data_IF_008837609588
#
_entry.id   IF_008837609588
#
_cell.length_a   1.000
_cell.length_b   1.000
_cell.length_c   1.000
_cell.angle_alpha   90.00
_cell.angle_beta   90.00
_cell.angle_gamma   90.00
#
_symmetry.space_group_name_H-M   'P 1'
#
loop_
_entity.id
_entity.type
_entity.pdbx_description
1 polymer ?
#
# COMPACT_ATOMS: atom_id res chain seq x y z
N UNK A 1 2.25 -1.23 -5.29
CA UNK A 1 1.37 -0.25 -4.11
C UNK A 1 1.02 -0.67 -3.49
N UNK A 2 0.89 -0.43 -2.20
CA UNK A 2 0.11 -1.35 -1.14
C UNK A 2 -0.81 -0.18 -1.00
N UNK A 3 -2.10 -0.73 -0.88
CA UNK A 3 -2.77 0.09 0.06
C UNK A 3 -2.99 0.11 1.68
N UNK A 4 -3.52 0.95 2.22
CA UNK A 4 -3.05 1.17 3.95
C UNK A 4 -3.40 -0.19 4.58
N UNK A 5 -4.85 -0.47 3.71
CA UNK A 5 -5.65 -2.10 4.44
C UNK A 5 -4.39 -2.90 4.86
N UNK A 6 -3.67 -3.27 3.92
CA UNK A 6 -2.65 -4.34 3.66
C UNK A 6 -1.16 -4.19 4.68
N UNK A 7 -0.87 -2.91 4.79
CA UNK A 7 0.19 -2.35 5.27
C UNK A 7 -0.16 -2.99 6.92
N UNK A 8 -1.69 -1.86 7.37
CA UNK A 8 -1.84 -2.50 8.76
C UNK A 8 -1.83 -4.12 9.02
N UNK A 9 -2.68 -4.88 8.10
CA UNK A 9 -3.28 -6.01 8.21
C UNK A 9 -1.40 -6.60 8.36
N UNK A 10 -0.87 -6.36 7.21
CA UNK A 10 0.73 -6.93 7.40
C UNK A 10 1.86 -6.68 8.85
N UNK A 11 1.42 -5.79 9.66
CA UNK A 11 2.36 -5.50 10.82
C UNK A 11 1.41 -6.05 12.22
N UNK A 12 0.12 -6.18 12.12
CA UNK A 12 -0.58 -7.12 12.88
C UNK A 12 -0.43 -8.26 12.89
N UNK A 13 -0.23 -9.16 11.62
CA UNK A 13 -0.57 -10.58 11.63
C UNK A 13 0.79 -11.15 11.58
N UNK A 14 0.85 -12.22 12.11
CA UNK A 14 2.23 -13.16 11.96
C UNK A 14 2.29 -14.22 10.96
N UNK A 15 1.69 -14.17 10.11
CA UNK A 15 1.19 -15.46 9.08
C UNK A 15 0.41 -14.45 7.93
N UNK A 16 0.42 -15.26 6.65
CA UNK A 16 -0.70 -15.34 5.56
C UNK A 16 0.06 -14.22 4.49
N UNK A 17 -0.70 -13.27 3.68
CA UNK A 17 -0.36 -12.85 2.58
C UNK A 17 0.46 -11.43 2.67
N UNK A 18 -0.49 -11.23 3.46
CA UNK A 18 -0.14 -9.74 3.79
C UNK A 18 0.83 -9.20 4.80
N UNK A 19 1.26 -10.50 5.48
CA UNK A 19 2.17 -10.61 6.43
C UNK A 19 3.27 -10.53 5.58
N UNK A 20 3.52 -11.99 4.84
CA UNK A 20 4.56 -11.67 3.55
C UNK A 20 5.06 -10.93 2.92
N UNK A 21 3.88 -9.86 2.27
CA UNK A 21 4.54 -8.75 1.77
C UNK A 21 5.27 -7.76 2.54
N UNK A 22 5.07 -7.59 3.32
CA UNK A 22 5.57 -6.73 4.41
C UNK A 22 6.86 -7.20 4.61
N UNK A 23 6.36 -8.46 5.21
CA UNK A 23 8.37 -9.12 5.45
C UNK A 23 9.08 -9.14 4.13
N UNK A 24 8.50 -9.40 3.47
CA UNK A 24 9.80 -8.97 1.99
C UNK A 24 9.98 -7.72 1.88
N UNK A 25 9.06 -6.47 1.72
CA UNK A 25 9.45 -5.62 1.52
C UNK A 25 10.91 -5.26 2.82
N UNK A 26 10.42 -5.56 4.10
CA UNK A 26 11.48 -5.20 5.01
C UNK A 26 12.76 -6.12 4.44
N UNK A 27 12.98 -7.16 4.34
CA UNK A 27 13.97 -8.17 3.81
C UNK A 27 14.84 -8.00 2.43
N UNK A 28 13.96 -6.36 1.29
CA UNK A 28 14.75 -6.10 0.68
C UNK A 28 14.38 -7.05 -0.65
N UNK A 29 13.15 -7.64 -0.61
CA UNK A 29 12.78 -8.72 -1.78
C UNK A 29 11.73 -8.36 -2.49
N UNK A 30 10.90 -7.29 -1.56
CA UNK A 30 9.89 -6.34 -2.46
C UNK A 30 9.73 -4.98 -2.44
N UNK A 31 10.31 -4.00 -3.55
CA UNK A 31 9.89 -2.91 -4.00
C UNK A 31 8.50 -2.57 -4.01
N UNK A 32 8.52 -1.34 -2.51
CA UNK A 32 7.15 -0.76 -2.79
C UNK A 32 7.58 0.79 -3.00
N UNK A 33 6.66 1.38 -3.74
CA UNK A 33 6.31 2.79 -4.43
C UNK A 33 5.78 3.47 -3.42
N UNK A 34 5.72 4.71 -3.49
CA UNK A 34 4.88 5.69 -2.41
C UNK A 34 4.97 7.04 -2.99
N UNK A 35 4.20 7.94 -2.33
CA UNK A 35 4.18 9.40 -2.82
C UNK A 35 4.04 10.32 -1.21
N UNK A 36 4.84 11.26 -1.33
CA UNK A 36 4.45 11.80 -0.01
C UNK A 36 3.10 11.66 1.24
N UNK A 37 2.20 11.79 0.08
CA UNK A 37 0.58 11.82 0.45
C UNK A 37 0.14 10.42 1.18
N UNK A 38 0.84 9.06 0.46
CA UNK A 38 0.27 7.84 0.91
C UNK A 38 1.03 7.99 2.14
N UNK A 39 2.57 8.02 2.12
CA UNK A 39 3.63 8.08 3.20
C UNK A 39 2.90 8.64 4.74
N UNK A 40 2.26 10.04 4.28
CA UNK A 40 1.51 10.97 5.32
C UNK A 40 0.11 9.66 5.73
N UNK A 41 -0.16 8.85 4.64
CA UNK A 41 -1.76 8.35 5.47
C UNK A 41 -0.92 6.85 6.11
N UNK A 42 -0.16 6.51 6.06
CA UNK A 42 0.83 5.66 6.51
C UNK A 42 0.62 5.88 8.16
N UNK A 43 1.44 6.88 8.22
CA UNK A 43 2.20 7.53 9.09
C UNK A 43 0.64 7.55 10.16
N UNK A 44 -0.39 8.73 9.76
CA UNK A 44 -1.42 8.70 10.31
C UNK A 44 -2.50 7.69 10.95
N UNK A 45 -2.79 6.45 10.03
CA UNK A 45 -3.50 5.62 10.17
C UNK A 45 -2.67 4.44 11.58
N UNK A 46 -1.22 4.30 11.24
CA UNK A 46 -0.52 3.54 11.81
C UNK A 46 -0.45 4.08 13.70
N UNK A 47 -0.58 5.52 13.35
CA UNK A 47 -0.26 5.99 14.73
C UNK A 47 -1.70 6.20 15.57
N UNK A 48 -3.07 5.34 14.97
CA UNK A 48 -4.30 5.75 15.72
C UNK A 48 -4.05 4.75 17.01
N UNK A 49 -5.05 5.41 17.78
CA UNK A 49 -4.78 4.69 19.26
C UNK A 49 -5.59 3.53 19.10
N UNK A 50 -6.48 3.13 18.70
CA UNK A 50 -7.05 1.79 18.61
C UNK A 50 -5.62 0.50 17.70
N UNK A 51 -4.49 1.31 17.22
CA UNK A 51 -3.63 -0.08 16.97
C UNK A 51 -2.29 -0.33 17.71
N UNK A 52 -2.27 0.64 18.71
CA UNK A 52 -1.21 0.71 19.93
C UNK A 52 -1.02 -0.23 20.55
N UNK A 53 -2.16 -0.88 20.84
CA UNK A 53 -2.13 -2.65 21.56
C UNK A 53 -1.55 -3.27 20.53
N UNK A 54 -1.71 -3.55 19.97
CA UNK A 54 -1.77 -4.68 18.54
C UNK A 54 -0.64 -4.56 17.13
N UNK A 55 0.18 -3.48 17.26
CA UNK A 55 1.54 -2.89 16.35
C UNK A 55 2.29 -2.68 17.24
N UNK A 56 3.55 -2.72 17.86
CA UNK A 56 4.75 -2.61 18.21
C UNK A 56 4.74 -1.68 17.54
N UNK A 57 5.26 -0.06 18.59
CA UNK A 57 6.07 0.82 18.19
C UNK A 57 7.05 1.26 17.06
N UNK A 58 8.19 -0.26 17.39
CA UNK A 58 9.44 -0.17 16.78
C UNK A 58 9.23 -0.22 15.14
N UNK A 59 7.80 -1.45 14.82
CA UNK A 59 6.91 -1.70 13.84
C UNK A 59 6.82 -0.93 12.87
N UNK A 60 5.99 0.14 13.64
CA UNK A 60 5.26 1.32 13.34
C UNK A 60 6.45 2.63 12.42
N UNK A 61 7.13 3.02 13.12
CA UNK A 61 8.17 3.73 13.25
C UNK A 61 9.36 3.01 12.00
N UNK A 62 9.45 1.80 12.53
CA UNK A 62 10.05 0.82 11.22
C UNK A 62 9.77 0.90 10.06
N UNK A 63 8.07 0.74 9.56
CA UNK A 63 7.94 0.50 8.00
C UNK A 63 8.08 2.18 7.59
N UNK A 64 7.80 3.38 7.86
CA UNK A 64 7.99 4.88 7.85
C UNK A 64 9.36 5.04 7.28
N UNK A 65 10.20 4.53 8.25
CA UNK A 65 11.44 4.49 8.07
C UNK A 65 12.06 4.05 6.76
N UNK A 66 11.77 2.59 6.29
CA UNK A 66 12.11 1.74 5.43
C UNK A 66 11.45 2.26 4.29
N UNK A 67 10.11 2.92 3.93
CA UNK A 67 9.92 3.42 3.19
C UNK A 67 10.61 4.90 2.59
N UNK A 68 10.48 5.41 3.62
CA UNK A 68 12.33 6.80 3.31
C UNK A 68 12.90 6.24 2.37
N UNK A 69 14.02 5.66 3.30
CA UNK A 69 15.52 4.46 2.79
C UNK A 69 15.22 4.09 1.79
N UNK A 70 14.29 2.82 1.22
CA UNK A 70 14.49 2.12 0.24
C UNK A 70 13.24 1.82 -0.73
N UNK A 71 12.20 2.68 -0.13
CA UNK A 71 11.03 2.88 -0.71
C UNK A 71 11.21 3.45 -2.59
N UNK A 72 10.70 3.37 -3.28
CA UNK A 72 10.28 3.98 -4.40
C UNK A 72 9.36 5.17 -4.33
N UNK A 73 10.06 6.38 -4.48
CA UNK A 73 9.11 7.45 -4.11
C UNK A 73 9.31 8.12 -5.77
N UNK A 74 7.70 8.16 -5.75
CA UNK A 74 7.53 8.50 -7.35
C UNK A 74 6.41 9.30 -7.45
N UNK A 75 6.08 10.32 -8.40
CA UNK A 75 5.00 11.51 -8.71
C UNK A 75 3.80 11.09 -9.21
N UNK A 76 2.77 11.09 -8.46
CA UNK A 76 1.25 10.97 -8.86
C UNK A 76 0.88 11.34 -10.18
N UNK A 77 0.23 10.23 -11.21
CA UNK A 77 -0.03 10.23 -12.21
C UNK A 77 -1.62 11.28 -11.92
N UNK A 78 -2.02 12.00 -13.03
CA UNK A 78 -3.25 12.82 -13.06
C UNK A 78 -4.08 11.55 -13.11
N UNK A 79 -5.52 11.90 -12.36
CA UNK A 79 -6.69 11.07 -12.41
C UNK A 79 -7.80 11.85 -12.58
N UNK A 80 -8.88 11.35 -13.08
CA UNK A 80 -9.95 12.16 -12.91
C UNK A 80 -10.56 12.05 -11.66
N UNK A 81 -10.98 13.08 -11.03
CA UNK A 81 -11.64 12.85 -9.78
C UNK A 81 -13.11 12.07 -9.77
N UNK A 82 -13.63 12.84 -10.69
CA UNK A 82 -15.41 12.85 -11.10
C UNK A 82 -15.90 11.14 -11.54
N UNK A 83 -14.68 10.00 -11.54
CA UNK A 83 -14.26 8.74 -11.93
C UNK A 83 -14.41 7.91 -10.58
N UNK A 84 -14.24 8.35 -9.67
CA UNK A 84 -13.75 7.85 -8.51
C UNK A 84 -14.70 8.03 -7.41
N UNK A 85 -15.34 6.51 -6.78
CA UNK A 85 -16.18 6.68 -5.64
C UNK A 85 -15.90 7.41 -4.74
N UNK A 86 -14.43 6.98 -4.23
CA UNK A 86 -13.77 8.04 -2.85
C UNK A 86 -12.72 8.08 -3.22
N UNK A 87 -12.71 9.54 -3.08
CA UNK A 87 -11.47 10.80 -3.49
C UNK A 87 -10.01 10.22 -2.94
N UNK A 88 -10.60 9.59 -1.18
CA UNK A 88 -9.47 9.55 -0.44
C UNK A 88 -8.45 7.92 -1.01
N UNK A 89 -8.75 7.07 -2.05
CA UNK A 89 -8.52 6.25 -2.84
C UNK A 89 -7.37 6.80 -3.77
N UNK A 90 -8.22 7.97 -4.53
CA UNK A 90 -6.84 8.16 -5.26
C UNK A 90 -5.67 8.70 -5.09
N UNK A 91 -5.11 8.89 -4.36
CA UNK A 91 -3.93 8.64 -4.24
C UNK A 91 -2.90 7.44 -4.15
N UNK A 92 -3.45 6.78 -3.90
CA UNK A 92 -3.07 5.05 -4.31
C UNK A 92 -3.09 4.69 -6.11
N UNK A 93 -4.25 4.88 -6.07
CA UNK A 93 -4.48 5.04 -7.97
C UNK A 93 -3.61 5.82 -8.81
N UNK A 94 -3.15 6.95 -8.30
CA UNK A 94 -2.37 7.98 -8.83
C UNK A 94 -0.74 7.72 -9.13
N UNK A 95 -0.84 6.85 -7.54
CA UNK A 95 0.98 6.57 -7.45
C UNK A 95 1.45 5.03 -8.64
N UNK A 96 0.04 4.11 -8.52
CA UNK A 96 -0.01 2.86 -9.06
C UNK A 96 0.46 3.58 -10.94
N UNK A 97 -0.32 4.61 -11.38
CA UNK A 97 0.14 4.61 -12.56
C UNK A 97 1.22 5.37 -12.77
N UNK A 98 1.99 5.90 -11.73
CA UNK A 98 3.93 5.89 -11.82
C UNK A 98 4.27 5.13 -11.76
N UNK A 99 4.25 3.60 -11.66
CA UNK A 99 5.11 2.32 -11.61
C UNK A 99 5.22 1.78 -12.36
N UNK A 100 6.02 0.86 -12.66
CA UNK A 100 5.71 0.46 -13.81
C UNK A 100 4.95 -1.10 -13.79
N UNK A 101 4.60 -1.66 -13.00
CA UNK A 101 4.21 -2.54 -12.35
C UNK A 101 2.23 -2.23 -12.27
N UNK A 102 2.15 -1.03 -12.60
CA UNK A 102 0.66 -0.53 -12.66
C UNK A 102 -0.46 -1.24 -11.40
N UNK A 103 0.16 -1.59 -10.53
CA UNK A 103 -0.38 -2.54 -9.14
C UNK A 103 -0.87 -2.06 -8.14
N UNK A 104 -2.03 -2.34 -7.76
CA UNK A 104 -2.63 -2.10 -6.06
C UNK A 104 -2.74 -3.59 -5.59
N UNK A 105 -2.37 -3.41 -4.34
CA UNK A 105 -2.50 -4.36 -4.00
C UNK A 105 -3.46 -4.04 -2.42
N UNK A 106 -4.55 -4.78 -2.15
CA UNK A 106 -5.59 -3.97 -1.17
C UNK A 106 -6.66 -5.18 -0.71
N UNK A 107 -6.89 -5.10 0.49
CA UNK A 107 -7.83 -5.96 1.14
C UNK A 107 -9.04 -6.02 0.47
N UNK A 108 -9.88 -4.76 0.21
CA UNK A 108 -11.18 -4.45 -1.14
C UNK A 108 -10.76 -3.63 -1.96
N UNK A 109 -10.66 -5.34 -2.95
CA UNK A 109 -10.29 -4.82 -4.40
C UNK A 109 -11.85 -4.16 -4.50
N UNK A 110 -13.30 -4.31 -4.45
CA UNK A 110 -14.05 -3.40 -5.24
C UNK A 110 -13.95 -2.21 -5.13
N UNK A 111 -13.42 -1.55 -3.91
CA UNK A 111 -13.48 -0.35 -3.98
C UNK A 111 -12.55 0.49 -4.85
N UNK A 112 -11.19 -0.46 -5.50
CA UNK A 112 -11.02 0.06 -6.73
C UNK A 112 -10.86 -0.42 -8.25
N UNK A 113 -12.23 -1.33 -7.99
CA UNK A 113 -12.72 -1.69 -9.46
C UNK A 113 -12.45 -0.39 -10.40
N UNK A 114 -13.11 0.57 -10.45
CA UNK A 114 -12.63 1.55 -11.56
C UNK A 114 -11.68 1.85 -11.73
N UNK A 115 -10.07 1.43 -10.83
CA UNK A 115 -8.92 1.23 -11.53
C UNK A 115 -8.51 0.32 -12.70
N UNK A 116 -9.14 -0.52 -13.12
CA UNK A 116 -8.73 -1.44 -14.23
C UNK A 116 -9.22 -0.41 -15.39
N UNK A 117 -10.13 0.69 -15.85
CA UNK A 117 -10.20 1.57 -16.46
C UNK A 117 -8.81 2.37 -17.09
N UNK A 118 -8.45 2.42 -16.02
CA UNK A 118 -7.37 3.25 -16.32
C UNK A 118 -6.17 2.57 -16.31
N UNK A 119 -6.19 0.84 -16.61
CA UNK A 119 -4.56 0.07 -16.57
C UNK A 119 -3.93 0.15 -15.50
N UNK A 120 -5.14 0.36 -14.24
CA UNK A 120 -4.60 -0.44 -13.03
C UNK A 120 -4.77 -1.68 -12.91
N UNK A 121 -3.87 -2.58 -12.23
CA UNK A 121 -4.10 -3.63 -12.02
C UNK A 121 -4.36 -4.19 -10.24
N UNK A 122 -5.53 -4.56 -9.66
CA UNK A 122 -6.17 -4.56 -8.55
C UNK A 122 -5.94 -6.22 -8.23
N UNK A 123 -5.07 -6.47 -7.11
CA UNK A 123 -4.72 -7.77 -6.56
C UNK A 123 -5.44 -7.61 -5.02
N UNK A 124 -5.77 -8.93 -4.41
CA UNK A 124 -5.11 -9.23 -3.23
C UNK A 124 -4.30 -9.17 -2.90
N UNK A 125 -3.98 -9.67 -1.00
CA UNK A 125 -3.21 -9.79 -0.86
C UNK A 125 -2.19 -11.31 -1.50
N UNK A 126 -2.93 -12.29 -1.11
CA UNK A 126 -2.77 -13.77 -1.79
C UNK A 126 -2.55 -14.11 -3.47
N UNK A 127 -3.22 -12.99 -4.53
CA UNK A 127 -2.34 -12.84 -5.32
C UNK A 127 -1.52 -11.87 -5.64
N UNK A 128 -1.38 -11.07 -4.65
CA UNK A 128 -0.15 -10.18 -4.74
C UNK A 128 0.78 -11.13 -4.60
N UNK A 129 0.92 -12.19 -3.58
CA UNK A 129 1.84 -12.75 -3.19
C UNK A 129 2.34 -13.54 -4.35
N UNK A 130 1.58 -13.82 -4.91
CA UNK A 130 2.07 -15.78 -5.67
C UNK A 130 2.72 -14.61 -6.99
N UNK A 131 1.92 -12.97 -7.42
CA UNK A 131 2.89 -12.29 -8.39
C UNK A 131 3.93 -11.89 -8.37
N UNK A 132 4.48 -11.47 -6.99
CA UNK A 132 5.65 -10.63 -6.41
C UNK A 132 6.27 -11.59 -5.90
N UNK A 133 5.99 -12.75 -5.17
CA UNK A 133 7.11 -13.39 -4.53
C UNK A 133 7.07 -14.68 -4.81
#
# INVERSE_FOLDING_TARGET
MLDTSVVVAGLIARRGAASALVEAFFADRLHLAYTPAILGEYAEVLARPELAGVIAPNDRIGIILKLRASGLLVSPADVPTAAWPDVDDLPFVSAALAVESKTIITLNPGDFAPAADFGVQVLSPSQGRREFL
#
